data_IF_451551924311
#
_entry.id   IF_451551924311
#
_cell.length_a   1.000
_cell.length_b   1.000
_cell.length_c   1.000
_cell.angle_alpha   90.00
_cell.angle_beta   90.00
_cell.angle_gamma   90.00
#
_symmetry.space_group_name_H-M   'P 1'
#
loop_
_entity.id
_entity.type
_entity.pdbx_description
1 polymer ?
#
# COMPACT_ATOMS: atom_id res chain seq x y z
N UNK A 1 65.29 -5.00 -24.71
CA UNK A 1 65.24 -3.94 -23.88
C UNK A 1 64.38 -3.22 -24.00
N UNK A 2 62.88 -3.26 -23.80
CA UNK A 2 61.55 -2.23 -24.43
C UNK A 2 61.58 -1.23 -22.84
N UNK A 3 61.94 0.15 -23.59
CA UNK A 3 62.17 1.92 -22.62
C UNK A 3 60.62 2.29 -22.85
N UNK A 4 59.85 1.49 -21.66
CA UNK A 4 58.08 2.04 -21.63
C UNK A 4 58.41 3.70 -21.18
N UNK A 5 58.95 4.49 -22.20
CA UNK A 5 58.40 6.23 -22.25
C UNK A 5 56.98 6.46 -21.13
N UNK A 6 56.96 6.49 -19.91
CA UNK A 6 56.13 7.00 -19.08
C UNK A 6 55.62 8.66 -19.96
N UNK A 7 55.29 8.83 -20.79
CA UNK A 7 54.92 10.25 -21.23
C UNK A 7 53.50 10.66 -20.06
N UNK A 8 53.96 11.57 -19.53
CA UNK A 8 53.24 12.36 -18.81
C UNK A 8 51.89 13.21 -19.62
N UNK A 9 50.35 12.70 -19.15
CA UNK A 9 49.16 13.30 -19.97
C UNK A 9 49.00 14.49 -20.30
N UNK A 10 49.87 15.59 -19.70
CA UNK A 10 50.05 16.72 -19.61
C UNK A 10 51.06 17.12 -21.10
N UNK A 11 52.34 16.40 -21.16
CA UNK A 11 53.20 16.36 -21.89
C UNK A 11 52.44 15.91 -23.30
N UNK A 12 51.43 15.18 -23.50
CA UNK A 12 50.53 14.55 -24.63
C UNK A 12 49.86 15.52 -25.23
N UNK A 13 48.98 16.24 -23.96
CA UNK A 13 48.60 17.94 -24.55
C UNK A 13 48.80 18.96 -25.52
N UNK A 14 50.04 18.82 -24.76
CA UNK A 14 51.14 19.82 -25.47
C UNK A 14 51.27 20.02 -26.61
N UNK A 15 51.41 18.89 -27.30
CA UNK A 15 52.00 18.34 -28.74
C UNK A 15 50.41 17.93 -29.63
N UNK A 16 49.56 18.27 -29.27
CA UNK A 16 48.31 18.32 -30.19
C UNK A 16 47.71 19.88 -30.86
N UNK A 17 47.71 19.35 -32.02
CA UNK A 17 47.56 20.42 -33.08
C UNK A 17 45.60 21.03 -32.73
N UNK A 18 45.32 22.25 -32.59
CA UNK A 18 43.93 22.71 -32.15
C UNK A 18 43.12 21.71 -32.77
N UNK A 19 43.63 21.47 -34.24
CA UNK A 19 42.08 20.87 -35.50
C UNK A 19 41.71 19.59 -35.31
N UNK A 20 42.85 18.66 -34.48
CA UNK A 20 42.53 17.59 -33.64
C UNK A 20 41.68 17.36 -32.52
N UNK A 21 41.91 18.62 -32.01
CA UNK A 21 40.76 19.14 -30.65
C UNK A 21 39.58 19.27 -30.66
N UNK A 22 39.36 19.67 -32.29
CA UNK A 22 37.83 19.79 -32.21
C UNK A 22 36.85 18.61 -32.49
N UNK A 23 36.95 17.37 -32.27
CA UNK A 23 35.96 16.49 -32.27
C UNK A 23 35.72 15.85 -31.13
N UNK A 24 36.82 15.79 -30.38
CA UNK A 24 36.75 15.45 -28.66
C UNK A 24 35.73 16.39 -28.18
N UNK A 25 36.33 17.50 -28.53
CA UNK A 25 36.04 18.77 -28.27
C UNK A 25 34.16 18.76 -28.36
N UNK A 26 33.47 18.94 -29.46
CA UNK A 26 32.19 18.69 -29.65
C UNK A 26 31.62 17.53 -28.85
N UNK A 27 32.04 16.42 -28.58
CA UNK A 27 31.98 15.02 -27.92
C UNK A 27 31.65 15.43 -26.66
N UNK A 28 32.92 16.50 -25.76
CA UNK A 28 32.44 16.65 -24.40
C UNK A 28 31.48 17.63 -24.52
N UNK A 29 31.49 18.68 -25.25
CA UNK A 29 30.18 19.32 -25.13
C UNK A 29 28.47 18.74 -25.40
N UNK A 30 28.54 17.35 -26.59
CA UNK A 30 27.39 17.15 -26.72
C UNK A 30 26.87 16.18 -25.36
N UNK A 31 27.54 15.39 -24.78
CA UNK A 31 27.92 15.16 -23.65
C UNK A 31 27.55 15.43 -22.21
N UNK A 32 28.22 17.17 -22.25
CA UNK A 32 27.82 17.89 -20.96
C UNK A 32 26.42 18.67 -21.48
N UNK A 33 25.96 18.45 -22.07
CA UNK A 33 24.24 18.92 -23.03
C UNK A 33 23.65 18.26 -22.73
N UNK A 34 23.76 16.51 -22.78
CA UNK A 34 23.29 15.80 -22.08
C UNK A 34 22.88 15.43 -20.94
N UNK A 35 23.75 15.78 -19.94
CA UNK A 35 23.97 15.81 -18.29
C UNK A 35 22.85 16.38 -18.04
N UNK A 36 23.15 17.96 -18.31
CA UNK A 36 22.11 19.05 -18.37
C UNK A 36 21.03 18.65 -18.36
N UNK A 37 20.76 18.25 -19.55
CA UNK A 37 19.26 18.46 -20.20
C UNK A 37 18.25 17.05 -19.13
N UNK A 38 19.44 15.99 -18.43
CA UNK A 38 18.94 15.23 -17.93
C UNK A 38 18.95 15.49 -16.13
N UNK A 39 19.98 16.17 -15.76
CA UNK A 39 19.56 16.79 -14.77
C UNK A 39 18.24 18.02 -14.43
N UNK A 40 18.03 18.40 -15.25
CA UNK A 40 16.47 19.25 -15.27
C UNK A 40 15.58 18.45 -15.61
N UNK A 41 15.59 17.67 -16.41
CA UNK A 41 14.27 16.41 -16.45
C UNK A 41 14.22 15.86 -14.61
N UNK A 42 15.51 15.23 -14.30
CA UNK A 42 15.51 15.27 -12.80
C UNK A 42 14.57 15.71 -11.77
N UNK A 43 15.01 16.76 -12.22
CA UNK A 43 14.62 18.26 -10.55
C UNK A 43 13.08 18.67 -11.22
N UNK A 44 12.59 18.46 -12.59
CA UNK A 44 11.21 18.62 -12.89
C UNK A 44 10.44 17.35 -12.37
N UNK A 45 11.01 16.03 -12.69
CA UNK A 45 10.31 15.03 -12.43
C UNK A 45 10.13 15.20 -10.60
N UNK A 46 11.25 15.41 -10.13
CA UNK A 46 11.26 15.07 -8.55
C UNK A 46 9.96 16.18 -7.87
N UNK A 47 10.20 17.85 -8.64
CA UNK A 47 9.40 18.33 -8.31
C UNK A 47 8.14 18.39 -8.30
N UNK A 48 7.25 18.04 -9.70
CA UNK A 48 6.20 17.56 -9.84
C UNK A 48 5.64 15.87 -9.61
N UNK A 49 6.71 14.97 -9.24
CA UNK A 49 6.36 13.98 -7.99
C UNK A 49 6.16 14.25 -7.32
N UNK A 50 6.35 15.14 -6.22
CA UNK A 50 6.39 15.62 -4.60
C UNK A 50 5.23 16.50 -4.74
N UNK A 51 4.83 17.18 -5.86
CA UNK A 51 3.80 18.28 -5.94
C UNK A 51 2.30 17.07 -6.35
N UNK A 52 2.42 16.22 -7.04
CA UNK A 52 1.55 15.17 -7.52
C UNK A 52 1.07 14.00 -6.29
N UNK A 53 1.81 13.90 -5.30
CA UNK A 53 2.00 13.18 -3.96
C UNK A 53 2.36 13.84 -2.42
N UNK A 54 2.50 15.91 -2.24
CA UNK A 54 1.85 16.03 -1.51
C UNK A 54 0.86 15.81 -1.10
N UNK A 55 0.43 15.71 -0.14
CA UNK A 55 -0.88 15.88 0.50
C UNK A 55 -1.56 17.47 0.40
N UNK A 56 -1.95 17.73 0.53
CA UNK A 56 -2.44 18.94 0.00
C UNK A 56 -3.36 18.74 1.44
N UNK A 57 -2.27 19.08 2.24
CA UNK A 57 -2.56 19.05 4.10
C UNK A 57 -3.66 19.93 4.57
N UNK A 58 -4.80 20.52 3.52
CA UNK A 58 -5.72 21.30 3.72
C UNK A 58 -6.90 21.13 3.03
N UNK A 59 -7.16 20.08 1.95
CA UNK A 59 -7.94 19.60 1.13
C UNK A 59 -9.08 18.68 2.43
N UNK A 60 -10.15 19.82 2.29
CA UNK A 60 -10.95 18.03 3.32
C UNK A 60 -11.19 17.30 2.56
N UNK A 61 -10.88 16.04 2.98
CA UNK A 61 -11.27 14.70 2.53
C UNK A 61 -12.76 14.96 1.88
N UNK A 62 -13.53 14.88 0.46
CA UNK A 62 -14.61 14.99 -0.19
C UNK A 62 -15.67 14.89 0.80
N UNK A 63 -16.31 15.63 1.20
CA UNK A 63 -17.23 15.07 2.71
C UNK A 63 -18.29 15.00 1.65
N UNK A 64 -18.86 14.10 1.14
CA UNK A 64 -20.41 13.85 0.33
C UNK A 64 -21.13 15.00 0.98
N UNK A 65 -21.29 15.84 0.00
CA UNK A 65 -22.21 16.70 0.63
C UNK A 65 -23.77 16.57 0.16
N UNK A 66 -23.63 16.21 1.97
CA UNK A 66 -25.34 15.72 2.05
C UNK A 66 -26.76 16.70 1.78
N UNK A 67 -26.01 17.37 1.60
CA UNK A 67 -27.13 18.82 1.40
C UNK A 67 -27.84 18.69 -0.08
N UNK A 68 -26.61 18.59 -0.47
CA UNK A 68 -26.98 18.00 -2.21
C UNK A 68 -27.64 16.89 -2.36
N UNK A 69 -27.57 15.77 -1.92
CA UNK A 69 -27.68 14.51 -2.19
C UNK A 69 -28.71 14.05 -1.41
N UNK A 70 -29.49 15.68 -0.34
CA UNK A 70 -31.04 15.32 0.23
C UNK A 70 -31.91 16.05 -0.78
N UNK A 71 -30.91 17.10 -1.39
CA UNK A 71 -32.07 17.94 -2.31
C UNK A 71 -32.46 16.69 -3.46
N UNK A 72 -31.70 15.75 -3.75
CA UNK A 72 -32.08 15.27 -5.11
C UNK A 72 -32.65 13.75 -4.69
N UNK A 73 -32.98 13.53 -3.50
CA UNK A 73 -33.72 12.50 -2.74
C UNK A 73 -35.01 12.85 -2.29
N UNK A 74 -34.78 14.29 -2.50
CA UNK A 74 -36.55 15.01 -2.11
C UNK A 74 -37.01 15.24 -3.58
N UNK A 75 -35.91 15.02 -4.44
CA UNK A 75 -36.80 15.13 -5.80
C UNK A 75 -36.68 14.14 -6.62
N UNK A 76 -36.52 12.82 -6.20
CA UNK A 76 -36.85 11.59 -6.65
C UNK A 76 -37.74 10.67 -5.78
N UNK A 77 -38.57 11.29 -4.54
CA UNK A 77 -38.98 10.75 -3.65
C UNK A 77 -38.51 9.41 -3.20
N UNK A 78 -37.32 9.70 -3.04
CA UNK A 78 -36.39 8.09 -2.50
C UNK A 78 -36.62 8.50 -0.67
N UNK A 79 -36.98 7.36 0.36
CA UNK A 79 -36.39 7.71 1.39
C UNK A 79 -34.87 7.81 1.85
N UNK A 80 -34.34 8.50 2.12
CA UNK A 80 -32.95 8.79 2.25
C UNK A 80 -33.11 8.58 4.12
N UNK A 81 -32.36 7.45 4.79
CA UNK A 81 -32.05 7.01 6.01
C UNK A 81 -30.64 7.77 5.94
N UNK A 82 -30.12 8.78 6.54
CA UNK A 82 -28.40 8.51 6.99
C UNK A 82 -28.36 7.65 7.92
N UNK A 83 -27.45 6.34 7.43
CA UNK A 83 -26.88 5.50 8.28
C UNK A 83 -25.91 6.45 9.41
N UNK A 84 -26.56 7.42 10.25
CA UNK A 84 -25.83 7.90 11.52
C UNK A 84 -25.03 6.41 11.99
N UNK A 85 -23.89 6.01 12.13
CA UNK A 85 -22.77 5.42 13.53
C UNK A 85 -22.73 6.55 14.31
N UNK A 86 -24.21 6.37 15.38
CA UNK A 86 -23.96 7.15 16.78
C UNK A 86 -24.97 5.64 17.13
N UNK A 87 -24.30 4.60 17.45
CA UNK A 87 -24.94 3.55 18.85
C UNK A 87 -24.83 4.53 20.23
N UNK A 88 -26.19 5.36 20.58
CA UNK A 88 -26.56 5.37 21.48
C UNK A 88 -27.35 3.75 22.34
N UNK A 89 -27.55 3.56 23.47
CA UNK A 89 -28.20 2.29 23.53
C UNK A 89 -29.31 2.72 23.77
N UNK A 90 -30.17 1.71 22.83
CA UNK A 90 -31.60 1.70 23.39
C UNK A 90 -31.97 0.67 23.68
N UNK A 91 -32.26 -0.07 24.78
CA UNK A 91 -33.42 -0.99 25.56
C UNK A 91 -34.20 -1.59 24.56
N UNK A 92 -33.79 -2.88 24.05
CA UNK A 92 -35.62 -3.54 23.42
C UNK A 92 -36.19 -3.96 24.12
N UNK A 93 -37.10 -4.25 24.20
CA UNK A 93 -37.78 -5.22 24.92
C UNK A 93 -37.53 -6.63 24.96
N UNK A 94 -37.52 -7.19 25.61
CA UNK A 94 -37.08 -9.33 25.61
C UNK A 94 -38.23 -9.39 25.01
N UNK A 95 -37.50 -10.33 23.80
CA UNK A 95 -39.13 -11.30 23.24
C UNK A 95 -37.47 -12.69 22.95
N UNK A 96 -38.32 -13.40 23.96
CA UNK A 96 -37.81 -15.13 24.06
C UNK A 96 -38.13 -15.51 22.96
N UNK A 97 -36.91 -15.65 22.19
CA UNK A 97 -37.11 -16.55 21.18
C UNK A 97 -35.73 -17.36 21.57
N UNK A 98 -36.18 -18.71 22.71
CA UNK A 98 -35.17 -19.74 22.70
C UNK A 98 -34.70 -20.29 21.41
N UNK A 99 -33.49 -19.77 21.03
CA UNK A 99 -32.65 -20.41 20.59
C UNK A 99 -31.70 -20.91 21.02
N UNK A 100 -30.93 -22.19 21.56
CA UNK A 100 -30.00 -22.35 22.27
C UNK A 100 -28.84 -22.47 21.22
N UNK A 101 -28.43 -20.98 21.58
CA UNK A 101 -27.14 -21.24 20.61
C UNK A 101 -25.63 -21.77 21.97
N UNK A 102 -25.53 -22.73 21.04
CA UNK A 102 -24.37 -23.86 21.81
C UNK A 102 -23.33 -22.89 21.43
N UNK A 103 -21.97 -22.85 22.79
CA UNK A 103 -21.05 -21.79 22.45
C UNK A 103 -20.52 -22.41 21.26
N UNK A 104 -20.54 -21.49 20.36
CA UNK A 104 -19.87 -21.90 19.11
C UNK A 104 -18.45 -21.83 19.34
N UNK A 105 -17.72 -23.46 19.48
CA UNK A 105 -16.89 -23.93 19.53
C UNK A 105 -15.59 -22.78 18.97
N UNK A 106 -15.05 -23.07 19.72
CA UNK A 106 -13.52 -21.49 19.29
C UNK A 106 -13.37 -22.11 17.86
N UNK A 107 -13.61 -20.87 16.91
CA UNK A 107 -12.98 -21.17 15.29
C UNK A 107 -11.79 -22.05 15.32
N UNK A 108 -10.95 -22.86 15.16
CA UNK A 108 -10.28 -23.20 14.82
C UNK A 108 -9.20 -22.53 13.96
N UNK A 109 -8.10 -21.94 14.47
CA UNK A 109 -7.43 -20.92 14.06
C UNK A 109 -6.20 -21.96 13.20
N UNK A 110 -6.53 -23.18 12.50
CA UNK A 110 -5.80 -23.49 11.86
C UNK A 110 -6.20 -24.41 10.68
N UNK A 111 -7.57 -24.01 10.76
CA UNK A 111 -8.50 -24.37 9.83
C UNK A 111 -8.56 -23.21 8.51
N UNK A 112 -7.98 -22.41 8.70
CA UNK A 112 -8.32 -21.41 7.72
C UNK A 112 -6.93 -20.78 6.73
N UNK A 113 -7.16 -21.06 5.29
CA UNK A 113 -5.69 -20.78 4.40
C UNK A 113 -4.99 -19.41 4.65
N UNK A 114 -4.49 -18.56 4.73
CA UNK A 114 -4.04 -17.16 5.09
C UNK A 114 -3.39 -16.75 4.13
N UNK A 115 -3.46 -15.76 3.58
CA UNK A 115 -1.73 -14.95 2.20
C UNK A 115 -2.04 -13.73 3.00
N UNK A 116 -0.84 -13.31 3.29
CA UNK A 116 -0.04 -11.63 3.64
C UNK A 116 0.38 -11.30 2.03
N UNK A 117 -0.12 -10.23 1.78
CA UNK A 117 0.44 -9.71 0.73
C UNK A 117 1.38 -8.56 1.42
N UNK A 118 2.71 -7.69 0.80
CA UNK A 118 3.33 -6.47 1.22
C UNK A 118 2.85 -5.59 0.21
N UNK A 119 2.42 -4.45 0.42
CA UNK A 119 2.38 -3.88 -0.47
C UNK A 119 3.64 -2.35 -0.15
N UNK A 120 3.95 -2.49 1.00
CA UNK A 120 5.22 -1.46 1.15
C UNK A 120 6.75 -1.70 0.17
N UNK A 121 7.54 -0.90 0.33
CA UNK A 121 8.39 -0.93 -0.22
C UNK A 121 9.56 -1.60 1.22
N UNK A 122 9.33 -1.82 2.12
CA UNK A 122 10.10 -2.78 3.02
C UNK A 122 10.12 -3.71 2.85
N UNK A 123 11.56 -4.90 3.09
CA UNK A 123 11.64 -6.32 2.78
C UNK A 123 11.41 -6.63 4.29
N UNK A 124 10.67 -7.90 3.91
CA UNK A 124 10.06 -8.75 5.23
C UNK A 124 9.24 -8.69 6.61
N UNK A 125 8.37 -7.36 5.92
CA UNK A 125 7.55 -7.26 6.44
C UNK A 125 6.47 -8.22 6.31
N UNK A 126 5.71 -8.90 5.37
CA UNK A 126 4.86 -10.22 5.22
C UNK A 126 5.10 -11.05 5.97
N UNK A 127 6.42 -11.69 6.05
CA UNK A 127 7.35 -12.79 6.94
C UNK A 127 6.88 -12.63 8.45
N UNK A 128 7.69 -11.15 8.73
CA UNK A 128 6.97 -10.92 10.10
C UNK A 128 5.61 -11.17 10.77
N UNK A 129 4.43 -10.49 9.50
CA UNK A 129 3.23 -10.89 10.21
C UNK A 129 2.95 -11.97 9.90
N UNK A 130 3.43 -13.28 9.51
CA UNK A 130 3.79 -14.38 9.18
C UNK A 130 3.75 -15.36 10.49
N UNK A 131 4.88 -15.03 11.05
CA UNK A 131 5.22 -15.18 11.70
C UNK A 131 4.54 -14.84 13.05
N UNK A 132 3.50 -13.84 13.20
CA UNK A 132 2.84 -13.32 14.37
C UNK A 132 1.88 -13.85 14.55
N UNK A 133 0.97 -14.28 13.04
CA UNK A 133 -0.28 -15.18 12.97
C UNK A 133 0.05 -16.27 13.28
N UNK A 134 1.25 -17.15 13.13
CA UNK A 134 1.60 -18.43 13.86
C UNK A 134 1.35 -18.31 15.19
N UNK A 135 2.24 -17.89 15.24
CA UNK A 135 2.46 -17.11 17.32
C UNK A 135 1.12 -17.06 17.69
N UNK A 136 0.48 -15.98 16.70
CA UNK A 136 -0.88 -16.39 17.48
C UNK A 136 -2.02 -17.79 17.28
N UNK A 137 -1.13 -18.65 16.93
CA UNK A 137 -1.89 -20.12 16.48
C UNK A 137 -2.40 -20.27 15.42
N UNK A 138 -2.43 -19.28 14.28
CA UNK A 138 -2.70 -19.63 13.11
C UNK A 138 -2.02 -20.58 12.16
N UNK A 139 -2.43 -21.14 11.27
CA UNK A 139 -2.53 -21.70 10.34
C UNK A 139 -0.92 -21.04 9.26
N UNK A 140 -0.04 -21.88 8.98
CA UNK A 140 1.12 -21.31 8.33
C UNK A 140 0.66 -20.46 7.23
N UNK A 141 0.76 -18.85 7.57
CA UNK A 141 0.60 -17.98 6.23
C UNK A 141 1.41 -18.23 4.85
N UNK A 142 0.90 -17.94 3.87
CA UNK A 142 1.82 -17.84 2.62
C UNK A 142 2.26 -16.34 2.59
N UNK A 143 2.85 -16.20 2.33
CA UNK A 143 3.83 -14.88 2.05
C UNK A 143 4.01 -14.51 0.26
N UNK A 144 3.69 -12.85 -0.25
CA UNK A 144 4.11 -12.80 -1.26
C UNK A 144 4.13 -11.40 -0.97
N UNK A 145 4.23 -10.51 -2.84
CA UNK A 145 3.86 -9.05 -2.72
C UNK A 145 3.01 -8.34 -3.22
N UNK A 146 2.64 -7.47 -3.18
CA UNK A 146 1.07 -6.74 -3.57
C UNK A 146 1.74 -5.99 -4.67
N UNK A 147 2.24 -5.92 -5.96
CA UNK A 147 2.15 -5.08 -7.14
C UNK A 147 1.47 -3.45 -6.67
N UNK A 148 -0.17 -3.43 -6.32
CA UNK A 148 -0.43 -2.19 -6.32
C UNK A 148 0.37 -1.57 -5.11
N UNK A 149 0.19 -0.53 -4.25
CA UNK A 149 0.76 -0.25 -3.55
C UNK A 149 -1.06 0.29 -2.49
N UNK A 150 -1.29 -0.22 -1.57
CA UNK A 150 -2.23 0.15 -0.32
C UNK A 150 -1.99 0.63 0.92
N UNK A 151 -2.58 1.99 0.80
CA UNK A 151 -2.38 2.88 1.87
C UNK A 151 -2.67 2.07 2.94
N UNK A 152 -3.93 1.28 3.59
CA UNK A 152 -4.11 1.19 4.98
C UNK A 152 -4.02 -0.34 4.82
N UNK A 153 -3.55 -1.17 6.17
CA UNK A 153 -3.49 -2.60 6.18
C UNK A 153 -5.21 -3.08 6.13
N UNK A 154 -5.40 -4.00 5.18
CA UNK A 154 -6.31 -4.59 5.07
C UNK A 154 -6.60 -5.90 5.46
N UNK A 155 -7.74 -6.30 5.83
CA UNK A 155 -7.92 -8.16 6.13
C UNK A 155 -9.08 -8.62 4.72
N UNK A 156 -9.31 -8.85 4.32
CA UNK A 156 -9.89 -9.10 2.88
C UNK A 156 -10.46 -11.01 4.14
N UNK A 157 -11.61 -11.74 3.93
CA UNK A 157 -12.16 -12.43 4.06
C UNK A 157 -13.39 -13.28 3.41
N UNK A 158 -13.29 -14.59 3.74
CA UNK A 158 -14.79 -15.09 2.80
C UNK A 158 -16.04 -15.11 3.82
N UNK A 159 -16.76 -14.95 3.59
CA UNK A 159 -18.17 -14.62 3.93
C UNK A 159 -18.13 -15.63 4.93
N UNK A 160 -18.26 -16.84 4.66
CA UNK A 160 -18.17 -18.25 4.73
C UNK A 160 -17.27 -18.36 6.04
N UNK A 161 -16.25 -17.42 6.73
CA UNK A 161 -15.29 -17.13 6.85
C UNK A 161 -15.60 -16.89 8.11
N UNK A 162 -16.49 -15.94 8.43
CA UNK A 162 -16.85 -14.02 9.11
C UNK A 162 -16.01 -14.40 10.48
N UNK A 163 -16.22 -15.68 11.37
CA UNK A 163 -16.31 -15.93 12.68
C UNK A 163 -14.66 -15.98 12.98
N UNK A 164 -13.43 -16.13 11.84
CA UNK A 164 -12.17 -16.23 11.87
C UNK A 164 -12.17 -14.33 12.35
N UNK A 165 -13.01 -13.54 11.30
CA UNK A 165 -12.36 -11.67 11.05
C UNK A 165 -12.02 -11.22 12.35
N UNK A 166 -12.95 -11.30 13.63
CA UNK A 166 -12.79 -10.56 15.00
C UNK A 166 -11.44 -10.82 15.48
N UNK A 167 -11.07 -12.17 15.12
CA UNK A 167 -9.68 -12.88 16.11
C UNK A 167 -8.85 -12.24 15.42
N UNK A 168 -8.49 -12.75 13.75
CA UNK A 168 -7.29 -12.14 13.15
C UNK A 168 -6.95 -10.63 12.72
N UNK A 169 -8.44 -9.51 13.10
CA UNK A 169 -8.14 -8.56 13.18
C UNK A 169 -7.17 -8.21 14.47
N UNK A 170 -7.98 -8.20 15.62
CA UNK A 170 -7.56 -8.50 17.10
C UNK A 170 -5.73 -8.73 17.07
N UNK A 171 -4.88 -9.75 16.42
CA UNK A 171 -3.90 -9.98 16.55
C UNK A 171 -3.31 -9.06 15.51
N UNK A 172 -4.43 -8.52 14.05
CA UNK A 172 -3.29 -7.54 13.30
C UNK A 172 -3.08 -6.42 13.77
N UNK A 173 -4.27 -5.91 14.77
CA UNK A 173 -3.91 -4.74 14.84
C UNK A 173 -3.16 -4.59 16.30
N UNK A 174 -2.63 -5.32 17.01
CA UNK A 174 -1.43 -5.43 18.10
C UNK A 174 -0.43 -4.82 17.20
N UNK A 175 -0.33 -5.14 15.83
CA UNK A 175 0.95 -4.96 14.54
C UNK A 175 0.31 -3.37 13.91
N UNK A 176 -0.34 -3.64 13.75
CA UNK A 176 -1.21 -2.31 12.45
C UNK A 176 -2.47 -1.93 13.16
N UNK A 177 -2.20 -0.70 13.81
CA UNK A 177 -3.48 -0.46 13.93
C UNK A 177 -5.03 0.60 13.71
N UNK A 178 -4.47 0.80 12.09
CA UNK A 178 -5.33 0.95 11.58
C UNK A 178 -5.88 -0.25 10.87
N UNK A 179 -5.38 -1.38 10.62
CA UNK A 179 -6.38 -2.56 9.83
C UNK A 179 -8.01 -2.43 9.92
N UNK A 180 -8.14 -2.23 8.83
CA UNK A 180 -9.47 -2.64 8.40
C UNK A 180 -10.01 -4.14 8.20
N UNK A 181 -11.42 -4.61 8.23
CA UNK A 181 -11.92 -5.71 7.87
C UNK A 181 -12.71 -5.47 6.89
N UNK A 182 -12.24 -6.20 5.54
CA UNK A 182 -13.09 -6.34 4.31
C UNK A 182 -13.31 -7.41 3.73
N UNK A 183 -14.52 -8.21 3.49
CA UNK A 183 -15.15 -8.97 3.10
C UNK A 183 -14.57 -9.62 1.39
N UNK A 184 -14.33 -10.35 1.16
CA UNK A 184 -13.73 -11.11 0.01
C UNK A 184 -14.75 -12.16 -0.89
N UNK A 185 -14.24 -12.36 -2.50
CA UNK A 185 -15.21 -13.07 -2.99
C UNK A 185 -15.12 -14.62 -2.87
N UNK A 186 -16.32 -15.76 -2.52
CA UNK A 186 -15.75 -17.10 -2.32
C UNK A 186 -15.30 -18.06 -3.09
N UNK A 187 -15.06 -17.34 -4.16
CA UNK A 187 -13.94 -18.13 -5.43
C UNK A 187 -12.51 -17.71 -5.27
N UNK A 188 -12.49 -17.12 -4.00
CA UNK A 188 -11.38 -16.78 -3.86
C UNK A 188 -10.23 -17.67 -3.23
N UNK A 189 -8.87 -18.27 -3.80
CA UNK A 189 -8.17 -19.23 -3.13
C UNK A 189 -7.15 -19.80 -2.05
N UNK A 190 -7.24 -18.40 -1.28
CA UNK A 190 -6.88 -18.84 0.43
C UNK A 190 -8.60 -17.55 0.86
N UNK A 191 -8.94 -18.34 1.95
CA UNK A 191 -9.39 -17.52 2.78
C UNK A 191 -9.62 -16.05 3.63
N UNK A 192 -8.39 -16.07 3.50
CA UNK A 192 -8.46 -14.76 4.37
C UNK A 192 -6.90 -14.44 3.27
N UNK A 193 -7.03 -13.23 3.06
CA UNK A 193 -5.99 -12.59 2.73
C UNK A 193 -5.94 -10.55 3.17
N UNK A 194 -4.85 -11.08 3.64
CA UNK A 194 -4.24 -9.34 4.44
C UNK A 194 -2.97 -9.04 3.83
N UNK A 195 -3.50 -7.64 3.40
CA UNK A 195 -2.54 -6.54 2.63
C UNK A 195 -2.03 -5.83 3.46
N UNK A 196 -1.08 -5.73 3.17
CA UNK A 196 -0.47 -4.33 4.37
C UNK A 196 -0.24 -3.34 3.90
N UNK A 197 -0.45 -2.07 4.25
CA UNK A 197 -0.67 -0.72 3.66
C UNK A 197 0.73 0.27 4.29
N UNK A 198 1.04 1.02 3.34
CA UNK A 198 2.07 1.81 3.22
C UNK A 198 1.91 3.01 4.96
N UNK A 199 0.73 2.53 5.90
CA UNK A 199 0.21 3.83 6.76
C UNK A 199 0.38 2.75 8.19
#
# INVERSE_FOLDING_TARGET
MIIKKNISVLELLRTLKPRDLIYPGILVLFFGIILVVFFFTMQFISKNINKAFSPEENAPSQALDIEKYKLVAKKLNIAVTPASNTAVPAEIPVAEAATTSTPAAAPDKQSITIIIKNSTSKKGVATTLAKALENGGFAKAQTGNEQKPYATTTLFLKESKSAYGAILLEEIRKTYLNAVLATTTEGAVFDAMIIIGVN
#
